data_IF_858370065385
#
_entry.id   IF_858370065385
#
_cell.length_a   1.000
_cell.length_b   1.000
_cell.length_c   1.000
_cell.angle_alpha   90.00
_cell.angle_beta   90.00
_cell.angle_gamma   90.00
#
_symmetry.space_group_name_H-M   'P 1'
#
loop_
_entity.id
_entity.type
_entity.pdbx_description
1 polymer ?
#
# COMPACT_ATOMS: atom_id res chain seq x y z
N UNK A 1 -43.17 -45.66 -67.52
CA UNK A 1 -44.08 -46.19 -66.47
C UNK A 1 -43.36 -46.72 -65.42
N UNK A 2 -44.26 -46.19 -64.40
CA UNK A 2 -44.67 -46.65 -62.67
C UNK A 2 -43.70 -47.24 -62.34
N UNK A 3 -42.75 -47.10 -60.66
CA UNK A 3 -43.47 -46.25 -59.88
C UNK A 3 -42.81 -47.08 -58.60
N UNK A 4 -42.31 -45.40 -57.68
CA UNK A 4 -42.38 -45.58 -56.03
C UNK A 4 -41.39 -46.94 -55.59
N UNK A 5 -41.03 -46.87 -54.46
CA UNK A 5 -41.41 -45.99 -53.13
C UNK A 5 -40.17 -46.27 -52.05
N UNK A 6 -39.51 -45.45 -51.33
CA UNK A 6 -39.14 -45.29 -49.97
C UNK A 6 -38.73 -46.48 -49.32
N UNK A 7 -37.33 -46.62 -48.53
CA UNK A 7 -37.00 -46.45 -47.45
C UNK A 7 -35.88 -45.91 -46.51
N UNK A 8 -36.18 -44.94 -45.87
CA UNK A 8 -35.03 -44.55 -45.51
C UNK A 8 -34.68 -45.34 -43.97
N UNK A 9 -33.79 -45.38 -43.58
CA UNK A 9 -33.08 -46.06 -42.39
C UNK A 9 -32.28 -44.32 -41.80
N UNK A 10 -32.65 -43.72 -40.81
CA UNK A 10 -32.19 -42.45 -40.66
C UNK A 10 -31.81 -43.04 -39.01
N UNK A 11 -30.61 -43.71 -38.77
CA UNK A 11 -29.94 -44.19 -37.43
C UNK A 11 -29.77 -42.58 -37.09
N UNK A 12 -30.66 -42.86 -35.84
CA UNK A 12 -31.02 -41.17 -34.80
C UNK A 12 -29.54 -42.19 -33.81
N UNK A 13 -28.32 -41.95 -33.71
CA UNK A 13 -27.77 -41.81 -32.65
C UNK A 13 -27.86 -40.56 -31.59
N UNK A 14 -28.34 -40.39 -30.80
CA UNK A 14 -28.79 -39.84 -29.91
C UNK A 14 -27.59 -39.39 -28.78
N UNK A 15 -26.46 -38.70 -28.98
CA UNK A 15 -25.45 -38.59 -28.53
C UNK A 15 -25.97 -37.63 -27.01
N UNK A 16 -26.23 -38.60 -26.20
CA UNK A 16 -26.86 -37.64 -24.61
C UNK A 16 -25.48 -37.29 -24.11
N UNK A 17 -24.85 -36.33 -24.52
CA UNK A 17 -23.79 -35.71 -23.76
C UNK A 17 -24.93 -35.30 -22.33
N UNK A 18 -24.99 -36.24 -21.24
CA UNK A 18 -24.69 -36.08 -19.80
C UNK A 18 -23.74 -35.08 -19.16
N UNK A 19 -24.11 -33.63 -19.26
CA UNK A 19 -23.70 -32.69 -18.38
C UNK A 19 -23.83 -33.27 -17.29
N UNK A 20 -23.07 -34.38 -16.38
CA UNK A 20 -23.03 -34.47 -15.06
C UNK A 20 -22.18 -33.24 -14.48
N UNK A 21 -23.23 -32.55 -13.16
CA UNK A 21 -22.94 -31.68 -12.96
C UNK A 21 -21.81 -31.83 -12.05
N UNK A 22 -20.50 -31.24 -12.68
CA UNK A 22 -19.56 -30.63 -11.60
C UNK A 22 -20.27 -29.21 -11.65
N UNK A 23 -20.59 -29.06 -10.08
CA UNK A 23 -20.81 -27.91 -9.39
C UNK A 23 -19.43 -27.68 -9.41
N UNK A 24 -18.46 -26.86 -10.46
CA UNK A 24 -17.40 -26.54 -9.74
C UNK A 24 -17.67 -25.56 -8.93
N UNK A 25 -17.31 -25.53 -7.49
CA UNK A 25 -16.47 -25.30 -6.63
C UNK A 25 -15.30 -24.07 -7.53
N UNK A 26 -15.99 -22.74 -8.05
CA UNK A 26 -15.28 -21.85 -8.36
C UNK A 26 -14.73 -21.58 -6.78
N UNK A 27 -13.90 -21.77 -6.74
CA UNK A 27 -12.66 -21.27 -5.48
C UNK A 27 -13.12 -20.08 -5.82
N UNK A 28 -13.75 -19.51 -4.79
CA UNK A 28 -13.71 -17.45 -5.12
C UNK A 28 -12.43 -17.25 -4.84
N UNK A 29 -12.53 -16.57 -5.85
CA UNK A 29 -10.42 -16.09 -5.97
C UNK A 29 -10.25 -15.62 -4.94
N UNK A 30 -9.27 -14.87 -4.10
CA UNK A 30 -8.86 -15.08 -2.78
C UNK A 30 -9.00 -13.46 -2.79
N UNK A 31 -10.21 -12.61 -3.31
CA UNK A 31 -10.13 -11.50 -2.89
C UNK A 31 -9.28 -10.30 -1.84
N UNK A 32 -8.89 -9.95 -2.26
CA UNK A 32 -8.00 -8.72 -1.44
C UNK A 32 -9.26 -7.69 -0.70
N UNK A 33 -8.82 -6.79 0.64
CA UNK A 33 -9.26 -5.75 0.39
C UNK A 33 -8.34 -4.34 1.25
N UNK A 34 -8.20 -3.28 0.28
CA UNK A 34 -7.23 -2.47 0.42
C UNK A 34 -7.88 -1.27 1.14
N UNK A 35 -6.79 -1.21 2.44
CA UNK A 35 -7.64 0.76 2.40
C UNK A 35 -6.06 1.41 2.62
N UNK A 36 -6.13 2.48 1.26
CA UNK A 36 -5.01 3.42 1.51
C UNK A 36 -5.19 4.51 2.38
N UNK A 37 -4.58 4.72 3.32
CA UNK A 37 -4.32 6.16 3.81
C UNK A 37 -3.49 7.12 4.01
N UNK A 38 -3.61 8.31 3.42
CA UNK A 38 -2.99 9.20 3.12
C UNK A 38 -2.67 10.31 4.43
N UNK A 39 -1.28 10.49 4.59
CA UNK A 39 -1.10 11.39 5.54
C UNK A 39 -1.50 12.94 4.65
N UNK A 40 -2.11 13.53 4.96
CA UNK A 40 -2.24 15.10 4.42
C UNK A 40 -2.07 16.12 4.85
N UNK A 41 -1.34 16.22 6.12
CA UNK A 41 -0.95 17.04 7.71
C UNK A 41 -0.04 18.21 6.77
N UNK A 42 0.37 19.29 7.80
CA UNK A 42 1.68 20.43 7.26
C UNK A 42 2.38 20.04 6.53
N UNK A 43 3.07 19.26 7.47
CA UNK A 43 4.27 18.74 7.11
C UNK A 43 4.54 18.06 5.72
N UNK A 44 3.49 17.41 5.04
CA UNK A 44 3.38 16.29 3.99
C UNK A 44 3.60 17.88 2.78
N UNK A 45 3.32 18.73 3.03
CA UNK A 45 3.78 20.30 1.93
C UNK A 45 5.35 20.53 2.26
N UNK A 46 6.29 19.72 2.97
CA UNK A 46 7.42 20.00 2.79
C UNK A 46 7.79 19.23 1.64
N UNK A 47 9.15 19.53 1.35
CA UNK A 47 9.68 18.75 -0.31
C UNK A 47 10.33 17.73 0.24
N UNK A 48 9.89 16.41 -0.33
CA UNK A 48 10.66 14.94 -0.39
C UNK A 48 11.63 14.70 -1.31
N UNK A 49 11.27 14.86 -2.76
CA UNK A 49 12.36 15.05 -3.69
C UNK A 49 12.77 16.71 -4.31
N UNK A 50 13.70 16.75 -4.78
CA UNK A 50 13.73 18.13 -5.87
C UNK A 50 12.74 18.35 -7.12
N UNK A 51 12.17 19.29 -6.34
CA UNK A 51 11.03 20.02 -6.59
C UNK A 51 9.69 19.32 -6.40
N UNK A 52 9.90 18.28 -5.71
CA UNK A 52 8.31 18.36 -5.37
C UNK A 52 7.99 18.15 -3.96
N UNK A 53 6.49 18.03 -3.52
CA UNK A 53 6.46 18.22 -2.01
C UNK A 53 6.18 17.06 -1.51
N UNK A 54 6.12 16.13 0.11
CA UNK A 54 5.54 15.42 -0.08
C UNK A 54 4.38 14.64 -0.49
N UNK A 55 3.20 15.55 -0.41
CA UNK A 55 1.96 15.12 -1.27
C UNK A 55 2.18 14.93 -2.61
N UNK A 56 2.79 15.48 -3.34
CA UNK A 56 2.86 15.27 -4.45
C UNK A 56 3.55 13.85 -5.18
N UNK A 57 4.26 13.39 -3.93
CA UNK A 57 4.66 12.15 -4.08
C UNK A 57 3.96 11.36 -3.67
N UNK A 58 3.54 11.66 -2.57
CA UNK A 58 2.96 10.62 -2.13
C UNK A 58 1.35 10.18 -3.28
N UNK A 59 0.53 11.57 -3.45
CA UNK A 59 0.25 11.48 -4.69
C UNK A 59 0.15 10.15 -5.67
N UNK A 60 1.18 10.17 -5.94
CA UNK A 60 2.08 9.73 -7.23
C UNK A 60 2.39 8.37 -7.00
N UNK A 61 2.89 7.87 -5.84
CA UNK A 61 2.88 6.64 -5.34
C UNK A 61 1.51 6.07 -5.03
N UNK A 62 0.07 6.44 -4.81
CA UNK A 62 -0.45 6.01 -4.75
C UNK A 62 -1.59 5.61 -6.37
N UNK A 63 -1.43 6.53 -6.98
CA UNK A 63 -1.55 6.82 -8.50
C UNK A 63 -0.81 5.21 -8.91
N UNK A 64 0.09 5.13 -9.24
CA UNK A 64 1.45 4.56 -9.46
C UNK A 64 0.98 2.90 -8.95
N UNK A 65 0.57 2.75 -7.27
CA UNK A 65 -0.14 1.36 -6.89
C UNK A 65 -1.55 0.87 -7.65
N UNK A 66 -2.32 2.15 -7.60
CA UNK A 66 -3.60 1.58 -8.14
C UNK A 66 -3.59 1.28 -9.67
N UNK A 67 -2.57 1.38 -10.86
CA UNK A 67 -2.56 1.12 -11.67
C UNK A 67 -1.90 -0.07 -12.16
N UNK A 68 -1.70 -1.22 -10.96
CA UNK A 68 -0.74 -2.17 -11.39
C UNK A 68 -1.99 -3.09 -11.06
N UNK A 69 -2.03 -4.62 -12.14
CA UNK A 69 -2.89 -5.12 -11.89
C UNK A 69 -3.42 -6.08 -11.19
N UNK A 70 -3.65 -6.06 -10.25
CA UNK A 70 -3.80 -7.18 -8.85
C UNK A 70 -4.34 -8.55 -9.68
N UNK A 71 -3.13 -9.53 -9.28
CA UNK A 71 -3.45 -11.12 -9.31
C UNK A 71 -4.50 -11.87 -8.57
N UNK A 72 -5.50 -10.69 -7.50
CA UNK A 72 -7.00 -11.06 -7.36
C UNK A 72 -8.08 -10.14 -7.43
N UNK A 73 -9.09 -10.05 -7.43
CA UNK A 73 -10.41 -9.74 -7.29
C UNK A 73 -9.72 -8.75 -5.85
N UNK A 74 -9.65 -7.18 -6.71
CA UNK A 74 -9.47 -6.28 -5.27
C UNK A 74 -10.26 -5.15 -4.79
N UNK A 75 -10.45 -5.18 -3.66
CA UNK A 75 -11.43 -3.82 -3.18
C UNK A 75 -10.97 -2.35 -2.48
N UNK A 76 -11.19 -1.17 -2.83
CA UNK A 76 -10.69 0.00 -2.71
C UNK A 76 -11.36 0.42 -1.30
N UNK A 77 -10.68 1.26 -0.23
CA UNK A 77 -11.21 2.35 0.37
C UNK A 77 -10.24 3.14 0.58
N UNK A 78 -10.32 4.51 0.48
CA UNK A 78 -9.07 5.47 0.64
C UNK A 78 -9.52 6.49 1.75
N UNK A 79 -8.58 6.68 2.66
CA UNK A 79 -8.67 7.32 3.93
C UNK A 79 -7.89 9.00 3.64
N UNK A 80 -8.09 9.78 4.10
CA UNK A 80 -6.76 10.80 4.57
C UNK A 80 -7.14 11.31 6.23
N UNK A 81 -5.73 11.62 6.48
CA UNK A 81 -5.91 12.33 8.32
C UNK A 81 -5.26 13.76 8.51
N UNK A 82 -5.79 14.50 9.52
CA UNK A 82 -5.31 15.53 10.08
C UNK A 82 -5.67 15.93 11.16
N UNK A 83 -5.43 16.78 11.86
CA UNK A 83 -6.05 17.55 13.23
C UNK A 83 -7.20 16.62 13.47
N UNK A 84 -8.51 16.32 12.80
CA UNK A 84 -9.49 15.68 13.49
C UNK A 84 -9.58 14.15 13.36
N UNK A 85 -8.39 13.69 13.03
CA UNK A 85 -8.16 11.92 13.06
C UNK A 85 -8.51 11.68 11.20
N UNK A 86 -8.98 10.29 11.46
CA UNK A 86 -8.96 9.28 10.02
C UNK A 86 -10.35 10.21 9.63
N UNK A 87 -10.25 10.82 8.21
CA UNK A 87 -11.51 11.11 7.41
C UNK A 87 -11.51 10.21 6.39
N UNK A 88 -12.84 9.39 6.59
CA UNK A 88 -13.64 8.55 5.14
C UNK A 88 -13.53 8.89 3.97
N UNK A 89 -12.83 8.89 2.94
CA UNK A 89 -13.36 9.81 1.68
C UNK A 89 -14.08 8.82 0.93
N UNK A 90 -13.53 7.38 0.65
CA UNK A 90 -14.06 6.49 -0.35
C UNK A 90 -14.41 5.04 1.45
N UNK A 91 -15.33 4.62 1.42
CA UNK A 91 -15.37 3.50 1.88
C UNK A 91 -15.37 2.16 1.27
N UNK A 92 -15.42 0.80 1.55
CA UNK A 92 -15.31 -0.27 0.63
C UNK A 92 -17.26 -0.94 0.09
N UNK A 93 -18.44 -0.09 0.76
CA UNK A 93 -19.27 -0.16 0.41
C UNK A 93 -19.88 0.83 -1.00
N UNK A 94 -18.44 1.48 -1.26
CA UNK A 94 -18.79 2.33 -2.40
C UNK A 94 -18.63 1.28 -3.66
N UNK A 95 -17.20 0.22 -3.58
CA UNK A 95 -17.24 -0.42 -4.66
C UNK A 95 -16.41 0.73 -6.09
N UNK A 96 -15.73 1.75 -5.18
CA UNK A 96 -15.00 2.40 -6.19
C UNK A 96 -13.84 1.59 -7.21
N UNK A 97 -14.01 2.36 -8.35
CA UNK A 97 -12.56 1.48 -8.96
C UNK A 97 -11.18 2.63 -8.95
N UNK A 98 -10.46 1.95 -9.40
CA UNK A 98 -8.73 2.82 -8.92
C UNK A 98 -9.30 4.12 -9.60
N UNK A 99 -9.22 4.44 -11.00
CA UNK A 99 -9.70 5.66 -10.98
C UNK A 99 -10.43 6.45 -10.70
N UNK A 100 -11.64 6.03 -9.68
CA UNK A 100 -11.66 6.84 -8.76
C UNK A 100 -11.62 7.40 -7.68
N UNK A 101 -10.62 6.16 -7.21
CA UNK A 101 -9.84 6.69 -5.85
C UNK A 101 -8.71 7.18 -5.92
N UNK A 102 -7.84 7.43 -7.08
CA UNK A 102 -7.20 8.21 -8.13
C UNK A 102 -7.77 9.44 -8.25
N UNK A 103 -8.71 9.95 -8.55
CA UNK A 103 -9.86 11.35 -8.52
C UNK A 103 -9.64 11.85 -7.14
N UNK A 104 -10.28 11.22 -5.77
CA UNK A 104 -10.18 11.68 -4.93
C UNK A 104 -8.81 11.96 -3.54
N UNK A 105 -7.54 10.94 -4.40
CA UNK A 105 -6.23 11.02 -4.01
C UNK A 105 -5.59 12.24 -4.69
N UNK A 106 -6.01 12.77 -6.09
CA UNK A 106 -5.38 14.01 -6.79
C UNK A 106 -6.25 15.37 -6.13
N UNK A 107 -7.52 15.12 -5.43
CA UNK A 107 -7.88 16.41 -4.69
C UNK A 107 -8.01 16.67 -3.65
N UNK A 108 -6.92 15.58 -2.72
CA UNK A 108 -6.60 15.94 -1.80
C UNK A 108 -5.97 16.87 -1.62
N UNK A 109 -6.38 18.00 -0.30
CA UNK A 109 -5.26 19.46 -0.19
C UNK A 109 -4.34 19.22 1.39
N UNK A 110 -3.68 19.83 1.72
CA UNK A 110 -2.79 19.88 2.81
C UNK A 110 -3.56 20.41 4.14
N UNK A 111 -3.56 19.90 5.30
CA UNK A 111 -4.16 19.87 6.24
C UNK A 111 -3.33 20.66 7.39
N UNK A 112 -4.09 19.88 8.74
CA UNK A 112 -3.19 20.56 10.04
C UNK A 112 -1.92 19.79 10.66
N UNK A 113 -2.44 18.94 12.00
CA UNK A 113 -1.37 18.64 12.58
C UNK A 113 -1.96 16.49 12.37
N UNK A 114 -0.87 16.08 12.88
CA UNK A 114 -0.81 14.96 12.51
C UNK A 114 -1.30 13.18 13.38
N UNK A 115 -2.54 12.92 13.49
CA UNK A 115 -2.98 11.58 14.28
C UNK A 115 -2.77 10.53 13.74
N UNK A 116 -1.23 10.08 13.61
CA UNK A 116 -0.96 8.69 12.63
C UNK A 116 -1.30 7.79 13.24
N UNK A 117 -0.94 7.33 14.77
CA UNK A 117 -1.58 6.33 15.39
C UNK A 117 -3.06 5.85 15.74
N UNK A 118 -3.43 7.07 15.56
CA UNK A 118 -4.85 6.94 16.17
C UNK A 118 -5.76 6.73 14.66
N UNK A 119 -4.84 6.87 13.41
CA UNK A 119 -5.79 6.98 11.85
C UNK A 119 -5.06 5.53 11.76
N UNK A 120 -3.57 5.03 11.91
CA UNK A 120 -3.75 4.08 11.52
C UNK A 120 -4.56 2.73 11.90
N UNK A 121 -4.51 2.58 13.36
CA UNK A 121 -5.82 1.96 14.11
C UNK A 121 -7.21 1.87 14.09
N UNK A 122 -7.69 3.22 13.36
CA UNK A 122 -9.13 3.12 12.73
C UNK A 122 -9.06 2.38 11.55
N UNK A 123 -8.01 2.86 10.50
CA UNK A 123 -8.14 2.13 9.36
C UNK A 123 -7.81 0.61 9.64
N UNK A 124 -6.81 -0.19 10.54
CA UNK A 124 -7.02 -1.34 10.64
C UNK A 124 -7.83 -1.99 11.55
N UNK A 125 -9.06 -1.13 11.99
CA UNK A 125 -10.48 -1.33 12.65
C UNK A 125 -11.32 -1.69 11.59
N UNK A 126 -11.11 -0.35 10.52
CA UNK A 126 -11.89 -0.90 9.40
C UNK A 126 -11.72 -1.77 8.32
N UNK A 127 -10.62 -2.53 8.32
CA UNK A 127 -10.21 -3.30 7.78
C UNK A 127 -10.65 -5.02 7.54
N UNK A 128 -10.66 -5.10 9.28
CA UNK A 128 -11.08 -5.89 10.07
C UNK A 128 -12.27 -6.54 10.53
N UNK A 129 -13.02 -5.07 10.39
CA UNK A 129 -14.29 -5.20 10.39
C UNK A 129 -15.21 -5.02 9.30
N UNK A 130 -14.60 -5.56 8.15
CA UNK A 130 -14.95 -4.82 6.98
C UNK A 130 -14.80 -6.52 6.35
N UNK A 131 -16.26 -7.24 6.35
CA UNK A 131 -16.70 -8.82 5.85
C UNK A 131 -15.20 -10.00 6.76
N UNK A 132 -16.30 -9.39 8.21
CA UNK A 132 -15.07 -10.20 8.98
C UNK A 132 -14.86 -11.24 8.79
N UNK A 133 -15.83 -12.40 8.37
CA UNK A 133 -15.79 -14.03 8.24
C UNK A 133 -15.58 -14.29 6.92
N UNK A 134 -14.83 -13.11 5.73
CA UNK A 134 -14.34 -13.78 4.91
C UNK A 134 -12.57 -13.42 5.11
N UNK A 135 -11.77 -14.24 5.05
CA UNK A 135 -10.26 -14.42 5.42
C UNK A 135 -9.93 -13.83 3.98
N UNK A 136 -9.63 -13.00 3.14
CA UNK A 136 -9.32 -12.44 2.49
C UNK A 136 -7.94 -11.34 2.85
N UNK A 137 -7.09 -11.26 2.73
CA UNK A 137 -6.02 -10.39 2.59
C UNK A 137 -6.54 -8.86 2.84
N UNK A 138 -6.13 -8.88 3.83
CA UNK A 138 -6.57 -7.34 4.39
C UNK A 138 -5.37 -6.32 4.36
N UNK A 139 -5.50 -5.04 3.73
CA UNK A 139 -3.73 -4.68 2.97
C UNK A 139 -4.13 -2.74 3.79
N UNK A 140 -3.47 -2.52 4.71
CA UNK A 140 -3.36 -1.13 5.19
C UNK A 140 -1.88 -0.49 3.92
N UNK A 141 -2.03 0.31 3.28
CA UNK A 141 -1.42 1.10 2.52
C UNK A 141 -1.07 2.73 2.83
N UNK A 142 -0.26 2.69 3.70
CA UNK A 142 -0.02 3.77 4.51
C UNK A 142 1.08 4.99 3.82
N UNK A 143 0.83 6.28 3.57
CA UNK A 143 1.78 6.85 3.32
C UNK A 143 1.51 8.10 3.96
N UNK A 144 2.86 8.43 4.77
CA UNK A 144 3.18 9.28 5.88
C UNK A 144 5.05 9.68 5.75
N UNK A 145 4.69 11.25 6.06
CA UNK A 145 5.80 11.87 6.53
C UNK A 145 6.42 11.87 7.86
N UNK A 146 5.53 10.60 9.32
CA UNK A 146 5.53 10.21 10.17
C UNK A 146 5.44 11.48 11.00
N UNK A 147 6.00 11.71 12.22
CA UNK A 147 5.90 12.79 13.14
C UNK A 147 3.81 12.74 14.10
N UNK A 148 3.60 11.16 14.74
CA UNK A 148 2.90 11.07 15.44
C UNK A 148 2.68 12.51 16.58
N UNK A 149 1.99 13.59 16.70
CA UNK A 149 1.91 14.68 17.67
C UNK A 149 0.35 14.96 18.15
N UNK A 150 -0.98 13.82 17.53
CA UNK A 150 -2.16 14.66 18.02
C UNK A 150 -3.09 13.69 17.80
N UNK A 151 -3.13 12.68 17.76
CA UNK A 151 -3.56 11.37 18.32
C UNK A 151 -4.29 11.58 19.72
N UNK A 152 -5.86 11.94 20.02
CA UNK A 152 -6.49 12.25 20.96
C UNK A 152 -6.22 11.17 22.12
N UNK A 153 -6.01 11.47 23.32
CA UNK A 153 -5.91 10.36 24.41
C UNK A 153 -6.80 9.00 24.26
N UNK A 154 -7.82 9.65 24.12
CA UNK A 154 -9.29 8.40 24.43
C UNK A 154 -9.04 7.66 23.23
N UNK A 155 -7.89 7.87 22.33
CA UNK A 155 -7.71 6.63 21.19
C UNK A 155 -7.12 5.30 21.81
N UNK A 156 -7.50 4.31 21.36
CA UNK A 156 -6.87 3.15 21.80
C UNK A 156 -5.48 3.25 21.81
N UNK A 157 -4.66 3.94 20.60
CA UNK A 157 -3.73 4.09 19.97
C UNK A 157 -2.85 5.02 20.64
N UNK A 158 -2.97 6.06 20.89
CA UNK A 158 -2.54 6.82 22.01
C UNK A 158 -1.48 6.76 22.46
N UNK A 159 -0.41 7.29 22.91
CA UNK A 159 0.37 6.99 23.89
C UNK A 159 1.67 8.09 23.65
N UNK A 160 2.46 8.00 24.85
CA UNK A 160 3.97 8.50 24.70
C UNK A 160 4.61 8.15 23.19
N UNK A 161 6.03 8.78 23.05
CA UNK A 161 7.01 7.90 21.94
C UNK A 161 7.54 6.93 23.15
N UNK A 162 8.24 5.67 22.03
CA UNK A 162 8.78 4.62 22.32
C UNK A 162 10.34 5.42 22.29
N UNK A 163 10.85 5.29 23.47
CA UNK A 163 12.53 5.90 23.72
C UNK A 163 13.32 4.00 22.92
N UNK A 164 12.33 3.05 23.02
CA UNK A 164 13.08 1.81 22.39
C UNK A 164 12.67 1.80 20.95
N UNK A 165 13.81 1.15 20.33
CA UNK A 165 13.86 0.99 18.92
C UNK A 165 13.32 -0.01 18.61
N UNK A 166 12.69 -0.67 17.51
CA UNK A 166 12.20 -1.83 17.13
C UNK A 166 12.97 -2.96 16.76
N UNK A 167 13.04 -4.41 17.55
CA UNK A 167 11.55 -4.65 17.71
C UNK A 167 11.41 -4.57 19.20
N UNK A 168 11.83 -3.76 20.08
CA UNK A 168 11.77 -3.73 21.79
C UNK A 168 11.36 -2.10 21.45
N UNK A 169 9.77 -1.95 21.67
CA UNK A 169 9.58 -0.92 21.49
C UNK A 169 8.77 -0.79 23.30
N UNK A 170 8.73 0.31 23.50
CA UNK A 170 8.14 0.60 25.32
C UNK A 170 6.68 0.05 25.24
N UNK A 171 6.27 -0.42 26.34
CA UNK A 171 4.99 -0.96 26.62
C UNK A 171 4.13 0.16 26.97
N UNK A 172 3.05 0.17 26.22
CA UNK A 172 1.81 1.57 26.12
C UNK A 172 2.34 2.71 25.59
N UNK A 173 3.82 2.89 24.41
CA UNK A 173 4.40 3.83 23.61
C UNK A 173 3.05 3.23 22.01
N UNK A 174 3.08 4.43 21.94
CA UNK A 174 1.87 4.84 20.40
C UNK A 174 2.15 3.85 19.30
N UNK A 175 4.09 3.35 19.32
CA UNK A 175 4.59 2.55 18.47
C UNK A 175 4.05 0.62 19.17
N UNK A 176 4.18 0.77 19.82
CA UNK A 176 4.21 -0.85 20.59
C UNK A 176 2.36 -1.07 20.24
N UNK A 177 1.61 -0.02 20.71
CA UNK A 177 0.15 0.17 20.02
C UNK A 177 -0.57 0.18 19.02
N UNK A 178 0.17 0.40 18.24
CA UNK A 178 0.22 0.54 16.53
C UNK A 178 0.32 -0.63 15.56
N UNK A 179 1.82 -1.46 16.25
CA UNK A 179 1.92 -2.56 16.17
C UNK A 179 0.94 -3.78 16.81
N UNK A 180 1.08 -3.71 17.70
CA UNK A 180 -0.35 -4.45 18.74
C UNK A 180 -1.43 -4.89 17.59
N UNK A 181 -2.03 -3.53 17.70
CA UNK A 181 -2.76 -3.42 16.33
C UNK A 181 -2.88 -4.07 15.32
N UNK A 182 -1.58 -3.62 14.37
CA UNK A 182 -1.81 -4.58 13.17
C UNK A 182 -1.71 -5.87 12.95
N UNK A 183 -0.89 -6.58 13.99
CA UNK A 183 -0.36 -7.72 14.32
C UNK A 183 -1.46 -8.80 14.87
N UNK A 184 -2.40 -8.30 16.20
CA UNK A 184 -3.54 -9.16 16.81
C UNK A 184 -4.88 -8.34 16.69
N UNK A 185 -4.82 -6.95 16.09
CA UNK A 185 -6.33 -6.77 16.09
C UNK A 185 -6.35 -5.49 17.59
N UNK A 186 -5.95 -6.02 18.42
CA UNK A 186 -6.11 -4.92 19.59
C UNK A 186 -4.98 -4.06 19.97
N UNK A 187 -5.23 -2.91 19.89
CA UNK A 187 -3.63 -1.81 20.54
C UNK A 187 -3.22 -2.11 22.04
N UNK A 188 -3.68 -3.29 23.13
CA UNK A 188 -3.22 -3.27 24.07
C UNK A 188 -2.83 -4.68 24.35
N UNK A 189 -2.87 -5.50 23.07
CA UNK A 189 -2.70 -6.92 23.29
C UNK A 189 -1.83 -7.42 22.56
N UNK A 190 -0.34 -7.51 23.13
CA UNK A 190 0.87 -8.34 21.98
C UNK A 190 0.59 -9.42 21.81
N UNK A 191 1.21 -9.38 21.08
CA UNK A 191 1.29 -10.76 19.99
C UNK A 191 1.93 -11.32 18.66
N UNK A 192 2.50 -12.05 18.04
CA UNK A 192 2.79 -12.18 17.36
C UNK A 192 1.93 -12.07 16.12
N UNK A 193 2.88 -11.18 14.54
CA UNK A 193 1.83 -10.74 13.88
C UNK A 193 1.28 -12.10 13.12
N UNK A 194 -0.21 -11.69 12.28
CA UNK A 194 -0.41 -13.02 11.91
C UNK A 194 -1.35 -13.99 12.73
N UNK A 195 -1.58 -13.59 14.08
CA UNK A 195 -2.38 -14.37 15.09
C UNK A 195 -3.41 -13.60 15.51
N UNK A 196 -4.40 -13.09 14.73
CA UNK A 196 -5.22 -12.52 15.67
C UNK A 196 -6.16 -13.03 16.51
N UNK A 197 -6.45 -12.93 18.16
CA UNK A 197 -6.79 -13.37 19.03
C UNK A 197 -8.59 -13.07 18.79
N UNK A 198 -9.54 -13.88 19.64
CA UNK A 198 -10.64 -14.14 19.82
C UNK A 198 -11.15 -12.65 19.82
N UNK A 199 -12.47 -11.61 19.29
CA UNK A 199 -13.44 -12.43 18.22
C UNK A 199 -13.26 -12.55 17.18
N UNK A 200 -11.36 -12.54 16.74
CA UNK A 200 -11.38 -12.44 15.01
C UNK A 200 -10.90 -13.84 14.86
N UNK A 201 -11.51 -14.27 13.54
CA UNK A 201 -11.20 -15.66 13.08
C UNK A 201 -10.05 -15.95 12.80
N UNK A 202 -9.78 -17.69 12.90
CA UNK A 202 -8.53 -17.66 13.07
C UNK A 202 -7.96 -17.79 11.45
N UNK A 203 -6.87 -17.03 10.67
CA UNK A 203 -6.39 -16.85 9.46
C UNK A 203 -6.59 -15.86 8.93
N UNK A 204 -7.15 -14.45 9.61
CA UNK A 204 -6.81 -13.20 8.99
C UNK A 204 -5.66 -12.81 8.55
N UNK A 205 -5.04 -12.31 7.80
CA UNK A 205 -3.78 -11.66 7.56
C UNK A 205 -4.51 -10.56 7.44
N UNK A 206 -3.23 -9.38 7.95
CA UNK A 206 -2.71 -8.05 7.95
C UNK A 206 -1.89 -7.97 7.20
N UNK A 207 -1.94 -6.87 6.39
CA UNK A 207 -0.50 -6.37 5.57
C UNK A 207 -0.41 -5.26 5.67
N UNK A 208 0.75 -4.30 5.75
CA UNK A 208 1.24 -2.94 6.58
C UNK A 208 2.45 -2.34 4.90
N UNK A 209 2.20 -2.22 4.03
CA UNK A 209 2.70 -1.46 3.03
C UNK A 209 2.64 -0.13 3.29
N UNK A 210 4.03 0.22 4.34
CA UNK A 210 4.55 2.03 4.29
C UNK A 210 5.29 2.12 2.97
N UNK A 211 4.80 3.80 2.54
CA UNK A 211 5.99 4.90 2.02
C UNK A 211 6.15 5.75 2.94
N UNK A 212 7.19 6.11 3.56
CA UNK A 212 7.97 7.45 4.39
C UNK A 212 8.77 8.17 3.58
N UNK A 213 7.88 9.08 4.09
CA UNK A 213 8.55 10.62 3.21
C UNK A 213 8.83 11.24 3.68
N UNK A 214 10.36 11.47 3.87
CA UNK A 214 11.63 12.24 5.00
C UNK A 214 12.27 12.80 4.43
N UNK A 215 13.14 13.85 4.97
CA UNK A 215 14.58 14.61 4.53
C UNK A 215 15.60 13.79 4.88
N UNK A 216 16.70 14.04 4.22
CA UNK A 216 17.72 13.25 4.07
C UNK A 216 18.93 13.98 4.95
N UNK A 217 18.33 15.25 5.24
CA UNK A 217 18.94 15.94 6.43
C UNK A 217 18.46 15.84 7.60
N UNK A 218 18.42 14.87 8.48
CA UNK A 218 18.24 14.16 9.87
C UNK A 218 19.31 13.56 9.68
N UNK A 219 20.36 14.00 10.59
CA UNK A 219 21.69 13.04 10.92
C UNK A 219 21.05 12.21 11.30
N UNK A 220 21.09 10.66 10.97
CA UNK A 220 20.83 9.69 11.61
C UNK A 220 21.84 9.14 12.87
N UNK A 221 22.48 10.10 13.24
CA UNK A 221 23.69 10.50 14.28
C UNK A 221 24.47 11.70 14.10
N UNK A 222 24.38 13.11 15.22
CA UNK A 222 25.05 13.94 15.36
C UNK A 222 24.54 15.15 14.80
N UNK A 223 25.48 16.56 15.91
CA UNK A 223 25.14 17.43 16.42
C UNK A 223 24.88 18.54 14.89
N UNK A 224 23.50 19.06 14.77
CA UNK A 224 22.75 20.43 13.61
C UNK A 224 23.28 21.80 14.52
N UNK A 225 24.19 22.16 14.09
CA UNK A 225 24.19 23.93 14.11
C UNK A 225 23.12 24.10 13.01
N UNK A 226 21.91 24.86 13.16
CA UNK A 226 20.94 25.55 12.38
C UNK A 226 21.21 26.79 13.07
N UNK A 227 21.45 27.81 12.00
CA UNK A 227 21.55 29.23 11.79
C UNK A 227 20.02 30.15 11.67
N UNK A 228 19.33 30.72 12.24
CA UNK A 228 18.40 31.19 11.69
C UNK A 228 18.61 32.49 11.15
N UNK A 229 18.12 32.66 10.10
CA UNK A 229 18.17 34.00 8.92
C UNK A 229 17.32 34.69 9.83
N UNK A 230 17.92 35.95 10.69
CA UNK A 230 17.08 37.21 11.24
C UNK A 230 17.97 37.83 12.41
N UNK A 231 18.28 37.05 13.02
CA UNK A 231 19.08 37.96 14.42
C UNK A 231 20.58 37.33 14.96
N UNK A 232 21.24 38.20 14.83
CA UNK A 232 22.69 38.04 15.28
C UNK A 232 23.43 37.40 16.26
N UNK A 233 22.35 36.29 16.95
CA UNK A 233 22.64 35.79 18.16
C UNK A 233 22.63 34.29 17.65
N UNK A 234 23.73 33.25 17.49
CA UNK A 234 23.41 32.05 18.13
C UNK A 234 23.47 31.30 19.27
N UNK A 235 21.96 31.44 19.55
CA UNK A 235 21.41 30.92 20.73
C UNK A 235 21.41 29.71 20.72
N UNK A 236 22.38 28.79 20.96
CA UNK A 236 22.64 27.87 21.20
C UNK A 236 21.24 27.15 21.91
N UNK A 237 20.15 26.54 21.79
CA UNK A 237 19.21 25.69 22.13
C UNK A 237 19.87 24.58 21.88
N UNK A 238 18.95 23.87 22.43
CA UNK A 238 19.74 22.32 22.45
C UNK A 238 18.43 21.81 21.27
N UNK A 239 18.67 22.14 19.89
CA UNK A 239 17.68 21.23 18.94
C UNK A 239 17.85 20.53 19.22
N UNK A 240 17.20 19.44 20.53
CA UNK A 240 17.36 17.52 19.70
C UNK A 240 16.56 17.52 18.32
N UNK A 241 17.77 17.19 17.76
CA UNK A 241 16.85 16.97 15.80
C UNK A 241 15.70 16.30 16.38
N UNK A 242 14.65 16.28 15.71
CA UNK A 242 13.13 15.72 15.83
C UNK A 242 13.46 14.16 16.03
N UNK A 243 13.81 13.24 17.08
CA UNK A 243 14.09 12.16 17.02
C UNK A 243 13.17 11.10 16.34
N UNK A 244 12.23 11.87 15.44
CA UNK A 244 11.19 10.61 14.69
C UNK A 244 11.96 9.62 14.14
N UNK A 245 12.71 10.33 12.91
CA UNK A 245 12.80 9.33 11.17
C UNK A 245 13.90 8.38 11.90
N UNK A 246 14.61 8.67 12.94
CA UNK A 246 15.98 7.69 13.29
C UNK A 246 15.37 6.47 13.89
N UNK A 247 14.14 6.72 14.58
CA UNK A 247 12.91 6.06 15.20
C UNK A 247 12.12 4.97 14.57
N UNK A 248 11.55 6.12 13.65
CA UNK A 248 10.51 5.92 12.93
C UNK A 248 10.77 4.95 11.28
N UNK A 249 12.11 5.04 11.05
CA UNK A 249 12.55 4.34 9.89
C UNK A 249 12.48 2.56 10.50
N UNK A 250 13.32 2.54 11.34
CA UNK A 250 13.55 0.99 12.35
C UNK A 250 11.67 0.66 12.72
N UNK A 251 11.27 1.33 12.59
CA UNK A 251 9.63 0.87 13.44
C UNK A 251 8.35 0.85 11.99
N UNK A 252 8.53 1.57 11.11
CA UNK A 252 7.90 1.33 9.55
C UNK A 252 8.36 -0.32 9.53
N UNK A 253 9.59 0.30 9.13
CA UNK A 253 10.56 -0.95 8.19
C UNK A 253 9.82 -2.28 8.71
N UNK A 254 9.87 -2.39 10.51
CA UNK A 254 10.31 -3.09 11.03
C UNK A 254 8.47 -4.05 11.00
N UNK A 255 7.50 -3.05 11.35
CA UNK A 255 5.99 -3.25 11.04
C UNK A 255 5.56 -3.66 9.63
N UNK A 256 6.26 -3.30 8.96
CA UNK A 256 5.93 -3.71 7.34
C UNK A 256 6.15 -5.32 7.21
N UNK A 257 7.71 -5.53 7.57
CA UNK A 257 8.07 -7.01 7.58
C UNK A 257 7.42 -7.93 8.38
N UNK A 258 6.82 -7.30 10.00
CA UNK A 258 6.12 -8.26 10.87
C UNK A 258 4.69 -8.70 9.95
N UNK A 259 4.59 -7.50 9.48
CA UNK A 259 3.06 -8.02 8.78
C UNK A 259 3.32 -8.12 7.42
N UNK A 260 4.55 -8.49 7.01
CA UNK A 260 4.52 -9.21 5.85
C UNK A 260 4.37 -8.70 4.54
N UNK A 261 4.37 -7.00 4.78
CA UNK A 261 4.26 -5.72 3.93
C UNK A 261 5.44 -5.28 3.09
N UNK A 262 5.49 -4.42 2.29
CA UNK A 262 6.57 -3.47 2.30
C UNK A 262 6.57 -2.52 2.50
N UNK A 263 7.96 -1.76 2.93
CA UNK A 263 8.17 -0.73 3.32
C UNK A 263 9.20 0.03 2.41
N UNK A 264 8.90 1.40 1.85
CA UNK A 264 9.65 2.13 1.08
C UNK A 264 10.23 3.47 1.89
N UNK A 265 11.53 3.96 1.91
CA UNK A 265 12.03 5.16 2.26
C UNK A 265 12.03 5.99 1.33
N UNK A 266 11.37 7.41 1.33
CA UNK A 266 11.48 8.19 0.04
C UNK A 266 11.97 9.71 0.48
N UNK A 267 13.38 9.48 0.08
CA UNK A 267 13.98 10.75 0.44
C UNK A 267 14.55 11.75 -0.64
N UNK A 268 15.25 12.77 -0.17
CA UNK A 268 16.14 13.99 -1.42
C UNK A 268 16.63 13.32 -2.33
N UNK A 269 17.21 12.14 -2.12
CA UNK A 269 18.38 11.07 -2.89
C UNK A 269 17.66 10.02 -3.41
N UNK A 270 16.40 9.76 -3.07
CA UNK A 270 15.79 9.17 -3.74
C UNK A 270 15.42 9.49 -5.29
N UNK A 271 15.78 8.81 -6.47
CA UNK A 271 15.46 8.88 -7.82
C UNK A 271 14.30 9.06 -8.35
N UNK A 272 14.03 10.08 -9.28
CA UNK A 272 12.74 10.40 -9.45
C UNK A 272 11.52 9.62 -9.82
N UNK A 273 12.02 8.22 -10.95
CA UNK A 273 11.58 7.15 -11.20
C UNK A 273 11.36 6.74 -10.46
N UNK A 274 12.23 6.84 -9.03
CA UNK A 274 11.48 5.71 -7.65
C UNK A 274 10.37 6.46 -6.89
N UNK A 275 10.72 7.53 -6.95
CA UNK A 275 9.99 8.68 -5.84
C UNK A 275 8.57 8.52 -6.42
N UNK A 276 8.28 8.91 -7.66
CA UNK A 276 6.99 8.73 -8.54
C UNK A 276 7.22 7.39 -9.32
N UNK A 277 6.64 6.52 -9.06
CA UNK A 277 7.13 5.11 -9.84
C UNK A 277 5.64 4.99 -10.93
N UNK A 278 6.14 4.72 -11.79
CA UNK A 278 5.89 4.28 -13.55
C UNK A 278 5.47 3.12 -13.12
N UNK A 279 4.07 2.29 -12.93
CA UNK A 279 3.88 1.02 -13.17
C UNK A 279 4.51 0.60 -14.59
N UNK A 280 4.60 -0.71 -14.65
CA UNK A 280 4.78 -1.66 -16.06
C UNK A 280 6.83 -1.01 -16.33
N UNK A 281 7.44 0.12 -15.46
CA UNK A 281 8.75 0.56 -15.92
C UNK A 281 9.25 -0.91 -15.25
N UNK A 282 9.73 -1.37 -15.87
CA UNK A 282 10.50 -2.86 -15.14
C UNK A 282 12.36 -2.32 -14.93
N UNK A 283 12.44 -1.44 -15.56
CA UNK A 283 13.76 -1.38 -15.46
C UNK A 283 14.47 0.14 -14.69
N UNK A 284 13.36 0.81 -14.55
CA UNK A 284 13.32 2.34 -14.30
C UNK A 284 14.01 3.35 -14.75
N UNK A 285 13.87 3.03 -16.40
CA UNK A 285 14.72 3.81 -16.86
C UNK A 285 13.58 5.39 -17.23
N UNK A 286 12.41 5.35 -16.50
CA UNK A 286 11.43 6.09 -16.74
C UNK A 286 10.14 6.66 -17.84
N UNK A 287 10.53 5.03 -18.66
CA UNK A 287 9.83 5.40 -19.90
C UNK A 287 9.02 3.78 -19.84
N UNK A 288 7.74 3.38 -19.85
CA UNK A 288 6.99 2.21 -20.20
C UNK A 288 7.16 1.60 -21.83
N UNK A 289 8.35 0.73 -22.08
CA UNK A 289 8.22 0.57 -23.68
C UNK A 289 8.71 -1.03 -23.66
N UNK A 290 8.97 -1.08 -24.89
CA UNK A 290 9.18 -2.54 -25.38
C UNK A 290 10.21 -3.35 -24.70
N UNK A 291 11.32 -2.38 -24.44
CA UNK A 291 12.42 -2.84 -23.14
C UNK A 291 12.03 -3.60 -21.84
N UNK A 292 10.93 -2.79 -20.45
CA UNK A 292 10.47 -3.72 -19.60
C UNK A 292 9.33 -4.51 -20.18
N UNK A 293 8.53 -4.39 -21.25
CA UNK A 293 7.81 -5.61 -21.95
C UNK A 293 8.74 -6.94 -21.92
N UNK A 294 9.72 -7.06 -22.57
CA UNK A 294 11.10 -8.05 -22.46
C UNK A 294 11.48 -8.31 -21.32
N UNK A 295 11.76 -7.34 -20.80
CA UNK A 295 12.32 -8.05 -19.30
C UNK A 295 11.15 -8.80 -18.72
N UNK A 296 9.82 -8.18 -18.63
CA UNK A 296 8.27 -9.25 -18.04
C UNK A 296 8.56 -10.56 -18.64
N UNK A 297 8.71 -10.90 -19.71
CA UNK A 297 8.34 -11.65 -20.62
C UNK A 297 9.99 -13.04 -20.16
N UNK A 298 11.02 -12.12 -20.42
CA UNK A 298 12.26 -12.89 -19.58
C UNK A 298 12.22 -12.93 -18.62
N UNK A 299 11.52 -12.79 -17.77
CA UNK A 299 11.38 -13.21 -16.24
C UNK A 299 9.96 -13.89 -15.83
N UNK A 300 8.92 -14.04 -17.06
CA UNK A 300 7.47 -14.53 -16.70
C UNK A 300 7.77 -16.28 -16.13
N UNK A 301 6.97 -16.13 -15.01
CA UNK A 301 6.83 -17.42 -14.40
C UNK A 301 7.98 -17.92 -13.11
N UNK A 302 8.94 -16.90 -13.09
CA UNK A 302 9.78 -17.13 -12.36
C UNK A 302 9.34 -16.47 -10.92
N UNK A 303 9.78 -17.20 -10.08
CA UNK A 303 9.96 -16.79 -8.32
C UNK A 303 10.74 -15.80 -7.98
N UNK A 304 9.93 -14.65 -7.72
CA UNK A 304 11.22 -13.21 -7.66
C UNK A 304 10.99 -12.93 -6.15
N UNK A 305 12.01 -12.20 -5.33
CA UNK A 305 11.54 -11.63 -3.83
C UNK A 305 10.39 -10.94 -4.20
N UNK A 306 9.08 -10.72 -3.41
CA UNK A 306 7.95 -9.63 -3.55
C UNK A 306 8.02 -8.53 -3.87
N UNK A 307 7.80 -7.86 -5.24
CA UNK A 307 7.84 -6.47 -5.32
C UNK A 307 8.98 -6.02 -6.25
N UNK A 308 9.97 -6.82 -6.63
CA UNK A 308 11.14 -6.14 -7.09
C UNK A 308 11.20 -6.82 -8.38
N UNK A 309 11.76 -6.35 -9.45
CA UNK A 309 11.72 -6.44 -10.67
C UNK A 309 10.63 -6.29 -11.48
N UNK A 310 10.33 -6.94 -12.11
CA UNK A 310 9.41 -7.09 -13.01
C UNK A 310 7.47 -7.98 -11.99
N UNK A 311 7.52 -8.09 -11.08
CA UNK A 311 6.65 -8.54 -10.26
C UNK A 311 6.35 -7.38 -9.41
N UNK A 312 5.54 -6.71 -10.33
CA UNK A 312 4.77 -5.06 -10.24
C UNK A 312 3.32 -5.28 -9.18
N UNK A 313 3.05 -7.01 -9.15
CA UNK A 313 1.33 -7.03 -8.21
C UNK A 313 1.49 -7.81 -7.28
N UNK A 314 3.21 -7.69 -7.17
CA UNK A 314 3.53 -8.42 -5.73
C UNK A 314 3.17 -9.89 -5.46
N UNK A 315 2.71 -10.82 -6.69
CA UNK A 315 2.35 -11.92 -6.11
C UNK A 315 3.47 -12.81 -5.79
N UNK A 316 4.80 -12.44 -5.66
CA UNK A 316 6.17 -13.30 -5.43
C UNK A 316 6.73 -14.00 -6.83
N UNK A 317 5.88 -14.04 -7.85
CA UNK A 317 6.05 -14.69 -9.28
C UNK A 317 5.41 -13.46 -10.39
N UNK A 318 6.64 -13.22 -11.55
CA UNK A 318 6.70 -12.45 -12.69
C UNK A 318 5.02 -13.24 -13.18
N UNK A 319 4.42 -13.04 -13.96
CA UNK A 319 2.77 -13.54 -14.46
C UNK A 319 2.07 -12.29 -15.30
N UNK A 320 0.89 -12.82 -15.44
CA UNK A 320 0.31 -12.37 -16.36
C UNK A 320 -0.29 -10.58 -15.87
N UNK A 321 -0.78 -10.80 -14.97
CA UNK A 321 -1.04 -9.29 -13.88
C UNK A 321 -0.12 -8.77 -14.18
N UNK A 322 1.61 -8.44 -14.31
CA UNK A 322 2.26 -8.08 -14.51
C UNK A 322 2.69 -7.72 -15.66
N UNK A 323 2.86 -8.38 -16.77
CA UNK A 323 2.67 -7.83 -18.28
C UNK A 323 1.69 -7.00 -18.37
N UNK A 324 0.20 -7.37 -17.86
CA UNK A 324 -1.12 -6.48 -18.22
C UNK A 324 -0.62 -5.07 -18.02
N UNK A 325 0.34 -4.38 -16.68
CA UNK A 325 0.52 -3.50 -16.31
C UNK A 325 1.24 -3.00 -17.05
N UNK A 326 2.32 -3.78 -17.48
CA UNK A 326 2.89 -3.46 -19.08
C UNK A 326 2.15 -2.45 -20.30
N UNK A 327 1.95 -3.39 -20.37
CA UNK A 327 1.02 -3.33 -21.59
C UNK A 327 -0.50 -1.63 -21.43
N UNK A 328 -0.73 -2.10 -20.60
CA UNK A 328 -1.57 -0.96 -19.89
C UNK A 328 -1.16 0.78 -19.49
N UNK A 329 0.10 0.76 -19.41
CA UNK A 329 1.11 2.09 -18.70
C UNK A 329 2.00 2.31 -20.36
N UNK A 330 1.96 1.37 -21.32
CA UNK A 330 2.80 1.51 -22.42
C UNK A 330 2.48 2.85 -22.80
N UNK A 331 4.21 3.24 -23.20
CA UNK A 331 4.41 4.69 -23.81
C UNK A 331 4.34 5.73 -22.82
N UNK A 332 3.82 5.80 -21.42
CA UNK A 332 3.67 6.63 -20.41
C UNK A 332 5.28 6.89 -20.01
N UNK A 333 5.58 8.14 -19.40
CA UNK A 333 6.99 8.40 -18.76
C UNK A 333 7.93 8.83 -20.28
N UNK A 334 7.14 8.32 -21.79
CA UNK A 334 8.46 8.48 -22.94
C UNK A 334 8.08 9.66 -23.47
N UNK A 335 9.49 10.54 -23.81
CA UNK A 335 9.85 11.34 -24.01
C UNK A 335 9.67 11.52 -25.35
N UNK A 336 10.26 10.39 -26.39
CA UNK A 336 9.70 10.00 -27.72
C UNK A 336 9.38 8.36 -27.70
N UNK A 337 7.98 8.48 -28.16
CA UNK A 337 7.38 6.82 -28.59
C UNK A 337 8.61 6.29 -29.87
N UNK A 338 9.12 5.46 -29.47
CA UNK A 338 10.27 5.05 -30.44
C UNK A 338 9.18 3.46 -30.72
N UNK A 339 8.25 2.90 -31.37
CA UNK A 339 7.99 1.95 -32.08
C UNK A 339 9.11 0.60 -31.66
#
# INVERSE_FOLDING_TARGET
MRTESKRRFLSKAAVALACVGGLASSTALADEHVLILLDKTGSMGGTSVPGLTRLQVAKARIDGYLQIIPSVPTKYAFWTFDNAGPTQVINFAANATPAQISAAVNATTLGGNTPLAGSVCSAVDALINFLPNQFHTKRVYLVTDGDENSTPALNQCAGTWSVGVWPTLDVGSWQAKVRNKACTGDANSAGPCGVFVPPYPPGLTLVADVDFLFTDNIPLQGDYEGREPGEGQTVRVPYEAAPSAATEVPFFSGLAQATRGRYAGVTQKTPATQATPLPGDANLDGCVNVTDRTQVLSQYGQKVPVGTGADFNRSGVVDTGDYQTVVNNFGRGCTTLSE
#
